data_IF_808271400525
#
_entry.id   IF_808271400525
#
_cell.length_a   1.000
_cell.length_b   1.000
_cell.length_c   1.000
_cell.angle_alpha   90.00
_cell.angle_beta   90.00
_cell.angle_gamma   90.00
#
_symmetry.space_group_name_H-M   'P 1'
#
loop_
_entity.id
_entity.type
_entity.pdbx_description
1 polymer ?
#
# COMPACT_ATOMS: atom_id res chain seq x y z
N UNK A 1 26.45 -46.40 75.20
CA UNK A 1 28.18 -45.99 74.52
C UNK A 1 27.87 -46.03 73.00
N UNK A 2 26.81 -45.30 72.39
CA UNK A 2 27.26 -44.59 71.60
C UNK A 2 27.54 -44.69 70.11
N UNK A 3 26.77 -44.38 69.06
CA UNK A 3 26.76 -44.94 67.50
C UNK A 3 27.79 -43.78 67.18
N UNK A 4 28.37 -45.08 65.66
CA UNK A 4 29.76 -44.33 64.73
C UNK A 4 28.38 -44.08 63.74
N UNK A 5 28.29 -43.13 62.98
CA UNK A 5 27.38 -42.47 62.05
C UNK A 5 28.00 -42.80 60.41
N UNK A 6 29.56 -43.34 60.35
CA UNK A 6 30.35 -43.17 59.46
C UNK A 6 29.46 -44.35 58.39
N UNK A 7 29.17 -45.69 58.60
CA UNK A 7 28.98 -46.44 57.16
C UNK A 7 27.54 -46.44 56.64
N UNK A 8 26.68 -45.01 56.91
CA UNK A 8 25.79 -45.11 55.69
C UNK A 8 25.97 -43.84 54.55
N UNK A 9 27.22 -43.49 54.87
CA UNK A 9 27.38 -42.70 53.57
C UNK A 9 27.82 -43.09 52.03
N UNK A 10 28.27 -44.19 52.02
CA UNK A 10 29.41 -45.00 51.46
C UNK A 10 28.23 -45.53 49.80
N UNK A 11 27.36 -45.77 49.76
CA UNK A 11 26.35 -46.14 48.89
C UNK A 11 25.53 -45.38 48.01
N UNK A 12 25.41 -44.26 48.57
CA UNK A 12 24.09 -43.17 47.76
C UNK A 12 25.00 -42.17 46.66
N UNK A 13 26.37 -42.61 46.51
CA UNK A 13 27.30 -41.49 45.75
C UNK A 13 27.57 -42.18 44.44
N UNK A 14 27.01 -43.31 43.63
CA UNK A 14 27.50 -44.42 42.70
C UNK A 14 26.09 -44.11 41.88
N UNK A 15 24.74 -43.82 41.64
CA UNK A 15 23.51 -44.11 41.38
C UNK A 15 23.21 -42.19 40.90
N UNK A 16 23.76 -41.31 40.62
CA UNK A 16 22.68 -40.02 40.50
C UNK A 16 24.59 -39.33 39.18
N UNK A 17 24.66 -40.14 38.19
CA UNK A 17 26.05 -39.62 37.21
C UNK A 17 25.19 -39.81 35.89
N UNK A 18 24.22 -40.47 35.05
CA UNK A 18 23.78 -41.01 33.75
C UNK A 18 22.25 -40.80 34.11
N UNK A 19 22.22 -39.80 32.88
CA UNK A 19 20.93 -39.07 32.34
C UNK A 19 20.87 -37.72 33.10
N UNK A 20 21.36 -36.60 32.93
CA UNK A 20 21.34 -35.42 32.62
C UNK A 20 21.51 -35.31 30.89
N UNK A 21 20.54 -35.68 30.45
CA UNK A 21 21.15 -35.38 28.76
C UNK A 21 21.11 -33.60 28.79
N UNK A 22 22.69 -33.36 28.00
CA UNK A 22 22.49 -31.87 28.24
C UNK A 22 21.81 -31.23 27.44
N UNK A 23 20.81 -30.89 27.84
CA UNK A 23 20.20 -29.62 27.27
C UNK A 23 20.99 -28.16 26.66
N UNK A 24 21.32 -28.42 25.49
CA UNK A 24 22.44 -27.13 25.55
C UNK A 24 21.70 -26.00 26.10
N UNK A 25 22.52 -24.85 26.77
CA UNK A 25 22.05 -23.48 27.03
C UNK A 25 21.09 -22.96 26.40
N UNK A 26 19.92 -22.83 27.56
CA UNK A 26 18.78 -22.16 27.22
C UNK A 26 19.48 -20.70 27.18
N UNK A 27 19.53 -20.24 26.01
CA UNK A 27 19.90 -18.92 25.61
C UNK A 27 19.00 -18.05 26.53
N UNK A 28 19.82 -16.96 26.94
CA UNK A 28 19.26 -16.12 27.61
C UNK A 28 18.36 -15.17 26.98
N UNK A 29 16.71 -15.22 26.95
CA UNK A 29 15.69 -14.56 25.88
C UNK A 29 16.08 -13.07 26.41
N UNK A 30 16.43 -12.36 25.95
CA UNK A 30 15.71 -10.66 26.05
C UNK A 30 14.48 -10.33 26.12
N UNK A 31 13.96 -10.30 27.26
CA UNK A 31 12.55 -10.03 27.77
C UNK A 31 12.40 -8.10 28.65
N UNK A 32 12.33 -7.16 27.47
CA UNK A 32 12.06 -6.32 28.20
C UNK A 32 10.78 -5.28 27.98
N UNK A 33 10.57 -4.46 29.15
CA UNK A 33 9.37 -3.67 28.78
C UNK A 33 10.15 -2.01 29.46
N UNK A 34 10.07 -0.97 28.36
CA UNK A 34 10.10 0.13 28.54
C UNK A 34 8.69 0.87 29.08
N UNK A 35 9.00 1.75 29.80
CA UNK A 35 8.21 2.75 30.08
C UNK A 35 8.33 4.42 30.42
N UNK A 36 7.97 5.44 29.39
CA UNK A 36 8.35 6.90 29.62
C UNK A 36 7.23 7.73 29.40
N UNK A 37 6.73 8.46 30.53
CA UNK A 37 5.52 9.62 29.60
C UNK A 37 6.27 10.45 29.08
N UNK A 38 6.20 10.09 27.62
CA UNK A 38 6.14 11.51 26.48
C UNK A 38 5.70 12.54 26.26
N UNK A 39 5.48 13.08 27.44
CA UNK A 39 4.14 13.92 28.22
C UNK A 39 4.88 15.48 28.05
N UNK A 40 5.80 15.67 27.47
CA UNK A 40 6.54 17.09 27.85
C UNK A 40 7.59 16.97 26.39
N UNK A 41 7.39 16.83 25.23
CA UNK A 41 7.95 17.07 23.88
C UNK A 41 7.19 17.91 22.94
N UNK A 42 6.36 18.79 22.84
CA UNK A 42 6.12 19.62 22.07
C UNK A 42 6.42 19.89 20.76
N UNK A 43 7.75 18.88 20.16
CA UNK A 43 8.32 18.79 18.88
C UNK A 43 8.38 17.59 18.51
N UNK A 44 8.38 16.82 17.17
CA UNK A 44 8.59 15.88 16.45
C UNK A 44 9.81 15.33 16.94
N UNK A 45 10.07 14.32 18.08
CA UNK A 45 11.58 14.44 18.70
C UNK A 45 12.11 13.08 18.19
N UNK A 46 13.12 12.70 17.82
CA UNK A 46 13.82 11.84 17.68
C UNK A 46 14.00 10.96 19.15
N UNK A 47 13.87 9.65 19.75
CA UNK A 47 14.39 8.46 20.85
C UNK A 47 15.28 7.59 20.22
N UNK A 48 15.73 7.67 21.40
CA UNK A 48 17.14 7.00 21.56
C UNK A 48 16.23 5.53 22.31
N UNK A 49 15.48 4.46 21.43
CA UNK A 49 15.04 3.34 22.91
C UNK A 49 16.05 2.55 23.53
N UNK A 50 17.23 2.63 22.48
CA UNK A 50 18.27 1.88 23.75
C UNK A 50 19.53 1.00 22.97
N UNK A 51 20.39 0.18 23.21
CA UNK A 51 21.27 -0.24 22.53
C UNK A 51 21.15 -1.87 22.56
N UNK A 52 21.34 -2.37 21.30
CA UNK A 52 20.90 -3.92 21.57
C UNK A 52 22.37 -4.33 20.92
N UNK A 53 22.88 -5.55 21.78
CA UNK A 53 24.00 -5.85 21.61
C UNK A 53 23.33 -7.64 20.65
N UNK A 54 23.99 -7.41 19.65
CA UNK A 54 23.51 -8.96 19.17
C UNK A 54 25.01 -9.59 17.91
N UNK A 55 25.67 -10.53 18.38
CA UNK A 55 26.11 -11.26 17.63
C UNK A 55 25.79 -11.17 16.48
N UNK A 56 27.61 -11.47 15.35
CA UNK A 56 27.27 -11.39 13.94
C UNK A 56 27.06 -13.14 13.63
N UNK A 57 26.48 -13.40 12.77
CA UNK A 57 25.63 -14.93 12.66
C UNK A 57 24.43 -15.47 12.32
N UNK A 58 23.35 -14.37 11.82
CA UNK A 58 21.96 -14.14 11.72
C UNK A 58 21.59 -14.40 13.14
N UNK A 59 21.64 -13.94 13.94
CA UNK A 59 21.17 -13.22 14.68
C UNK A 59 20.08 -12.30 15.24
N UNK A 60 19.10 -12.62 15.28
CA UNK A 60 17.61 -11.93 14.67
C UNK A 60 17.09 -10.96 16.33
N UNK A 61 16.28 -9.65 16.33
CA UNK A 61 15.47 -9.22 17.07
C UNK A 61 14.54 -8.82 16.77
N UNK A 62 13.34 -8.66 17.40
CA UNK A 62 11.77 -8.19 17.46
C UNK A 62 11.94 -7.31 18.24
N UNK A 63 12.03 -5.95 17.67
CA UNK A 63 11.30 -4.71 18.78
C UNK A 63 10.21 -4.03 18.01
N UNK A 64 9.21 -4.35 19.30
CA UNK A 64 7.74 -4.37 19.00
C UNK A 64 7.53 -2.79 19.82
N UNK A 65 7.18 -1.23 18.92
CA UNK A 65 6.83 -0.18 19.43
C UNK A 65 5.35 0.06 19.36
N UNK A 66 4.75 0.60 20.51
CA UNK A 66 3.45 0.36 20.63
C UNK A 66 2.90 2.29 21.15
N UNK A 67 2.23 2.60 19.96
CA UNK A 67 1.99 4.07 19.46
C UNK A 67 0.96 4.32 19.37
N UNK A 68 0.00 5.45 19.94
CA UNK A 68 -1.25 6.26 19.78
C UNK A 68 -1.24 8.11 20.42
N UNK A 69 -1.65 8.20 19.84
CA UNK A 69 -1.54 9.61 19.95
C UNK A 69 -2.87 10.03 21.00
N UNK A 70 -2.21 10.47 22.41
CA UNK A 70 -2.69 10.76 23.10
C UNK A 70 -3.18 9.96 24.35
N UNK A 71 -3.80 10.05 25.43
CA UNK A 71 -3.78 9.18 26.80
C UNK A 71 -5.25 8.57 27.00
N UNK A 72 -5.85 8.95 25.97
CA UNK A 72 -7.36 8.38 26.16
C UNK A 72 -7.83 7.04 24.92
N UNK A 73 -7.80 5.94 25.64
CA UNK A 73 -7.72 4.45 24.52
C UNK A 73 -8.94 4.93 23.44
N UNK A 74 -8.66 5.15 22.14
CA UNK A 74 -9.40 4.61 20.96
C UNK A 74 -9.26 4.21 20.22
N UNK A 75 -10.03 4.20 18.87
CA UNK A 75 -9.87 2.82 17.40
C UNK A 75 -8.36 3.24 17.09
N UNK A 76 -8.22 4.64 16.90
CA UNK A 76 -7.14 5.91 16.36
C UNK A 76 -6.07 5.61 16.86
N UNK A 77 -5.64 4.95 18.03
CA UNK A 77 -4.51 4.92 18.79
C UNK A 77 -4.01 3.16 19.48
N UNK A 78 -4.90 2.25 18.74
CA UNK A 78 -4.60 0.54 18.81
C UNK A 78 -3.58 0.26 17.43
N UNK A 79 -2.18 0.75 17.13
CA UNK A 79 -1.62 0.82 16.38
C UNK A 79 -0.23 0.45 17.12
N UNK A 80 1.07 -0.54 16.34
CA UNK A 80 1.98 -0.78 16.85
C UNK A 80 2.89 -1.19 15.59
N UNK A 81 4.26 -0.88 15.87
CA UNK A 81 5.52 -0.75 14.81
C UNK A 81 6.06 -2.04 15.14
N UNK A 82 6.49 -2.74 14.35
CA UNK A 82 7.14 -4.31 14.56
C UNK A 82 8.58 -4.16 13.82
N UNK A 83 9.66 -3.63 14.41
CA UNK A 83 11.01 -3.58 13.78
C UNK A 83 11.95 -5.04 13.97
N UNK A 84 12.22 -5.67 12.54
CA UNK A 84 13.06 -6.90 12.87
C UNK A 84 14.12 -6.30 12.22
N UNK A 85 15.40 -6.73 12.85
CA UNK A 85 16.78 -7.00 13.06
C UNK A 85 17.16 -8.21 12.51
N UNK A 86 17.95 -8.71 11.56
CA UNK A 86 19.07 -9.46 11.56
C UNK A 86 20.29 -9.50 11.27
N UNK A 87 20.54 -9.59 11.98
CA UNK A 87 22.65 -9.51 11.86
C UNK A 87 23.04 -10.51 10.55
N UNK A 88 24.24 -9.91 10.17
CA UNK A 88 24.82 -10.76 8.92
C UNK A 88 26.08 -11.60 9.40
N UNK A 89 27.05 -12.16 8.40
CA UNK A 89 28.10 -12.39 8.64
C UNK A 89 29.09 -11.80 7.72
N UNK A 90 29.18 -10.43 7.72
CA UNK A 90 29.67 -9.61 5.95
C UNK A 90 28.86 -8.35 6.51
N UNK A 91 28.85 -7.85 5.12
CA UNK A 91 28.02 -6.77 4.88
C UNK A 91 26.65 -7.13 4.37
N UNK A 92 25.59 -6.81 4.57
CA UNK A 92 24.24 -6.71 3.61
C UNK A 92 25.02 -6.34 2.48
N UNK A 93 24.60 -7.21 1.14
CA UNK A 93 24.33 -7.19 -0.45
C UNK A 93 23.33 -5.83 -0.42
N UNK A 94 22.62 -5.66 0.47
CA UNK A 94 21.59 -4.67 0.09
C UNK A 94 22.00 -3.41 -0.08
N UNK A 95 22.79 -2.83 1.56
CA UNK A 95 22.66 -1.77 2.68
C UNK A 95 24.19 -1.17 3.12
N UNK A 96 25.12 -2.46 2.79
CA UNK A 96 26.36 -1.91 3.19
C UNK A 96 26.47 -1.67 4.82
N UNK A 97 25.35 -2.35 5.60
CA UNK A 97 25.84 -2.68 6.91
C UNK A 97 25.80 -4.32 7.19
N UNK A 98 26.02 -4.36 8.44
CA UNK A 98 26.55 -5.95 8.59
C UNK A 98 25.04 -6.33 9.46
N UNK A 99 23.94 -5.64 9.04
CA UNK A 99 22.85 -6.40 9.20
C UNK A 99 21.51 -6.08 7.94
N UNK A 100 20.49 -6.81 8.06
CA UNK A 100 19.28 -6.15 7.26
C UNK A 100 18.23 -5.82 8.53
N UNK A 101 17.20 -4.99 8.10
CA UNK A 101 16.33 -4.59 9.30
C UNK A 101 15.39 -4.07 8.22
N UNK A 102 13.95 -4.82 8.53
CA UNK A 102 12.68 -3.79 8.00
C UNK A 102 11.72 -3.18 9.26
N UNK A 103 10.70 -2.51 9.01
CA UNK A 103 9.69 -2.35 10.05
C UNK A 103 8.48 -2.99 9.46
N UNK A 104 7.19 -2.84 10.07
CA UNK A 104 6.10 -2.76 9.38
C UNK A 104 5.21 -2.37 10.66
N UNK A 105 3.50 -1.15 9.97
CA UNK A 105 3.08 -0.66 10.94
C UNK A 105 1.96 -1.50 10.93
N UNK A 106 1.09 -1.90 11.91
CA UNK A 106 0.27 -2.59 11.95
C UNK A 106 -1.17 -1.90 12.88
N UNK A 107 -2.44 -1.80 12.64
CA UNK A 107 -3.40 -0.84 12.96
C UNK A 107 -3.51 0.54 12.58
N UNK A 108 -4.08 1.36 14.03
CA UNK A 108 -4.60 2.78 13.45
C UNK A 108 -3.39 3.55 14.87
N UNK A 109 -2.47 4.37 13.80
CA UNK A 109 -1.90 5.43 15.01
C UNK A 109 -1.38 6.44 13.83
N UNK A 110 -2.76 7.23 14.16
CA UNK A 110 -1.98 8.82 13.34
C UNK A 110 -1.08 9.88 13.92
N UNK A 111 -0.07 9.44 14.95
CA UNK A 111 0.83 9.99 15.38
C UNK A 111 2.18 8.98 15.81
N UNK A 112 2.17 7.96 15.08
CA UNK A 112 2.77 6.96 15.69
C UNK A 112 4.54 6.78 15.48
N UNK A 113 4.86 5.92 15.15
CA UNK A 113 6.48 5.71 14.90
C UNK A 113 6.53 6.41 13.45
N UNK A 114 7.22 7.54 12.97
CA UNK A 114 7.59 8.25 11.68
C UNK A 114 8.73 7.58 10.92
N UNK A 115 9.72 7.38 11.42
CA UNK A 115 10.76 7.10 11.16
C UNK A 115 11.27 6.23 12.05
N UNK A 116 12.84 4.90 11.46
CA UNK A 116 13.42 4.33 12.44
C UNK A 116 14.94 4.23 11.81
N UNK A 117 15.94 4.59 12.85
CA UNK A 117 17.34 4.47 12.44
C UNK A 117 17.93 3.74 13.30
N UNK A 118 18.99 3.02 13.12
CA UNK A 118 19.65 2.14 13.54
C UNK A 118 20.76 2.58 13.33
N UNK A 119 22.06 2.78 14.45
CA UNK A 119 23.75 3.27 14.01
C UNK A 119 24.41 2.46 14.98
N UNK A 120 25.28 1.59 14.06
CA UNK A 120 25.98 0.21 14.41
C UNK A 120 27.14 1.09 14.93
N UNK A 121 27.83 0.40 16.32
CA UNK A 121 28.60 0.92 16.89
C UNK A 121 29.98 0.91 15.90
N UNK A 122 30.08 0.06 14.70
CA UNK A 122 31.00 0.05 14.30
C UNK A 122 30.82 -0.36 12.59
N UNK A 123 31.77 0.04 11.43
CA UNK A 123 31.45 -0.59 10.29
C UNK A 123 31.11 -1.63 10.10
N UNK A 124 30.54 -2.13 9.09
CA UNK A 124 30.90 -3.87 8.89
C UNK A 124 30.63 -5.47 9.73
N UNK A 125 31.57 -5.66 9.74
CA UNK A 125 31.65 -6.74 10.92
C UNK A 125 31.96 -6.50 12.09
N UNK A 126 32.81 -5.99 12.12
CA UNK A 126 32.96 -5.15 13.59
C UNK A 126 31.77 -5.12 14.50
N UNK A 127 30.70 -4.57 13.56
CA UNK A 127 29.45 -3.70 14.47
C UNK A 127 29.26 -4.89 15.51
N UNK A 128 29.01 -4.64 16.59
CA UNK A 128 28.18 -5.68 17.54
C UNK A 128 26.85 -5.58 18.52
N UNK A 129 26.93 -4.18 18.34
CA UNK A 129 25.89 -2.88 19.50
C UNK A 129 25.49 -2.37 17.96
N UNK A 130 24.30 -2.28 18.52
CA UNK A 130 23.53 -1.06 17.69
C UNK A 130 22.25 -0.47 18.05
N UNK A 131 22.48 1.45 17.94
CA UNK A 131 21.32 1.71 18.49
C UNK A 131 20.59 1.94 17.84
N UNK A 132 18.91 1.99 18.95
CA UNK A 132 17.94 1.82 17.81
C UNK A 132 17.39 3.18 18.04
N UNK A 133 16.75 4.22 17.35
CA UNK A 133 16.25 5.40 17.18
C UNK A 133 15.17 5.57 16.82
N UNK A 134 13.76 6.08 17.12
CA UNK A 134 12.96 6.14 16.60
C UNK A 134 12.44 7.45 16.52
N UNK A 135 11.64 8.29 15.48
CA UNK A 135 10.79 9.44 15.77
C UNK A 135 9.41 9.16 15.48
N UNK A 136 8.59 9.62 16.27
CA UNK A 136 7.36 9.81 16.90
C UNK A 136 6.68 10.89 17.27
N UNK A 137 5.25 11.18 16.79
CA UNK A 137 4.52 12.29 17.08
C UNK A 137 4.63 12.51 18.53
N UNK A 138 3.69 13.65 19.16
CA UNK A 138 4.08 14.31 20.62
C UNK A 138 3.39 13.44 21.64
N UNK A 139 3.07 12.33 21.23
CA UNK A 139 2.45 11.15 22.54
C UNK A 139 2.28 10.04 22.34
N UNK A 140 3.44 9.78 22.86
CA UNK A 140 2.77 7.69 22.74
C UNK A 140 3.01 7.66 24.43
N UNK A 141 1.98 6.51 24.37
CA UNK A 141 1.40 6.33 25.67
C UNK A 141 2.21 5.35 27.01
N UNK A 142 1.92 4.33 28.40
CA UNK A 142 2.71 4.55 29.30
C UNK A 142 3.51 3.06 28.88
N UNK A 143 3.00 2.50 27.96
CA UNK A 143 3.92 1.25 27.28
C UNK A 143 4.58 1.40 25.92
N UNK A 144 5.71 1.67 25.38
CA UNK A 144 6.43 2.34 24.48
C UNK A 144 6.81 0.81 23.18
N UNK A 145 7.48 0.04 24.08
CA UNK A 145 8.11 -1.11 23.16
C UNK A 145 8.56 -2.36 24.07
N UNK A 146 8.32 -3.50 23.07
CA UNK A 146 8.84 -4.66 23.97
C UNK A 146 10.23 -4.96 22.86
N UNK A 147 11.14 -5.97 23.70
CA UNK A 147 12.15 -6.92 22.88
C UNK A 147 12.09 -7.60 22.69
N UNK A 148 12.06 -8.87 22.19
CA UNK A 148 12.40 -9.89 21.81
C UNK A 148 13.64 -10.36 21.27
N UNK A 149 14.90 -10.97 21.73
CA UNK A 149 15.51 -11.78 21.14
C UNK A 149 16.10 -13.22 21.98
N UNK A 150 16.38 -14.45 21.01
CA UNK A 150 17.44 -15.80 21.56
C UNK A 150 18.47 -15.49 21.86
N UNK A 151 19.57 -14.25 21.42
CA UNK A 151 20.88 -13.67 21.62
C UNK A 151 21.12 -12.34 22.15
N UNK A 152 21.98 -12.33 22.99
CA UNK A 152 22.54 -11.00 23.25
C UNK A 152 21.97 -10.12 23.90
N UNK A 153 21.85 -8.73 24.44
CA UNK A 153 21.69 -7.97 25.12
C UNK A 153 20.95 -6.63 24.64
N UNK A 154 20.11 -6.19 25.77
CA UNK A 154 18.99 -4.77 25.49
C UNK A 154 19.74 -4.07 26.54
N UNK A 155 20.45 -2.81 26.55
CA UNK A 155 20.45 -1.87 27.24
C UNK A 155 19.55 -0.63 26.81
N UNK A 156 18.40 -0.34 27.59
CA UNK A 156 17.38 0.24 28.04
C UNK A 156 18.07 1.96 28.00
N UNK A 157 17.22 2.77 27.17
CA UNK A 157 17.80 4.35 27.36
C UNK A 157 16.25 4.83 27.42
N UNK A 158 15.56 4.94 26.42
CA UNK A 158 14.48 5.42 26.56
C UNK A 158 14.43 7.40 26.48
N UNK A 159 15.98 8.16 25.85
CA UNK A 159 16.07 9.27 26.17
C UNK A 159 15.77 10.25 24.45
N UNK A 160 15.01 11.69 24.81
CA UNK A 160 15.15 12.48 23.75
C UNK A 160 16.14 12.37 22.54
N UNK A 161 16.75 12.31 21.76
CA UNK A 161 17.60 12.51 20.66
C UNK A 161 17.56 13.44 19.49
N UNK A 162 18.83 13.41 19.19
CA UNK A 162 18.59 14.72 18.32
C UNK A 162 18.59 13.08 16.97
N UNK A 163 18.27 13.99 15.60
CA UNK A 163 18.44 13.13 14.45
C UNK A 163 19.86 12.42 14.29
N UNK A 164 19.83 11.22 14.49
CA UNK A 164 21.48 10.49 13.88
C UNK A 164 21.67 10.53 13.11
N UNK A 165 20.99 10.99 11.77
CA UNK A 165 21.63 11.67 10.68
C UNK A 165 21.65 10.51 9.62
N UNK A 166 22.32 10.90 8.50
CA UNK A 166 22.32 10.28 7.16
C UNK A 166 23.20 8.73 6.96
N UNK A 167 24.03 8.81 8.30
CA UNK A 167 25.05 7.79 8.23
C UNK A 167 24.44 6.69 9.10
N UNK A 168 23.51 6.62 9.66
CA UNK A 168 22.51 5.52 10.50
C UNK A 168 21.80 4.67 9.35
N UNK A 169 21.54 3.61 9.18
CA UNK A 169 20.79 2.64 8.61
C UNK A 169 19.37 3.08 8.57
N UNK A 170 18.97 3.87 7.76
CA UNK A 170 17.32 4.21 7.55
C UNK A 170 16.77 3.16 7.35
N UNK A 171 15.60 2.60 8.42
CA UNK A 171 14.92 0.71 8.19
C UNK A 171 13.92 1.12 7.14
N UNK A 172 13.44 0.60 5.97
CA UNK A 172 12.59 0.41 4.83
C UNK A 172 11.13 0.07 6.46
N UNK A 173 10.16 0.29 5.52
CA UNK A 173 8.51 0.35 6.25
C UNK A 173 8.06 -0.77 4.93
N UNK A 174 8.46 -2.14 4.95
CA UNK A 174 8.31 -3.26 3.67
C UNK A 174 6.50 -3.64 3.73
N UNK A 175 5.29 -3.60 4.85
CA UNK A 175 4.70 -3.44 4.87
C UNK A 175 3.24 -2.29 5.16
N UNK A 176 3.11 -1.86 4.51
CA UNK A 176 2.28 -0.83 4.13
C UNK A 176 1.13 -0.90 4.27
N UNK A 177 -0.01 -0.90 4.63
CA UNK A 177 -1.23 -0.27 4.57
C UNK A 177 -1.40 0.54 5.63
N UNK A 178 -1.83 1.61 5.52
CA UNK A 178 -2.17 3.10 6.19
C UNK A 178 -1.50 4.27 6.33
N UNK A 179 -1.58 5.25 5.56
CA UNK A 179 -1.00 6.44 6.16
C UNK A 179 0.46 6.67 6.39
N UNK A 180 0.83 6.79 5.02
CA UNK A 180 2.82 7.03 5.10
C UNK A 180 2.57 8.15 4.29
N UNK A 181 2.89 9.50 4.39
CA UNK A 181 2.29 10.58 3.87
C UNK A 181 4.05 11.08 3.29
N UNK A 182 5.28 9.84 3.71
CA UNK A 182 6.33 10.60 2.84
C UNK A 182 7.07 9.55 1.66
N UNK A 183 6.02 8.47 1.30
CA UNK A 183 7.26 7.86 0.27
C UNK A 183 6.63 7.94 -0.99
N UNK A 184 6.55 8.11 -1.97
CA UNK A 184 5.81 9.27 -3.36
C UNK A 184 4.81 7.92 -4.17
N UNK A 185 4.87 6.85 -3.94
CA UNK A 185 4.35 6.11 -4.63
C UNK A 185 2.71 5.32 -3.50
N UNK A 186 2.31 5.95 -2.90
CA UNK A 186 1.37 5.02 -1.78
C UNK A 186 0.17 4.59 -2.53
N UNK A 187 -0.75 3.61 -2.52
CA UNK A 187 -1.50 2.87 -2.29
C UNK A 187 -2.07 3.70 -0.87
N UNK A 188 -3.41 4.32 -0.96
CA UNK A 188 -4.20 4.95 0.06
C UNK A 188 -5.49 4.37 0.08
N UNK A 189 -5.83 4.16 1.39
CA UNK A 189 -7.48 3.60 1.38
C UNK A 189 -7.92 4.55 2.30
N UNK A 190 -8.71 5.29 2.37
CA UNK A 190 -9.62 6.46 3.25
C UNK A 190 -10.91 5.42 3.77
N UNK A 191 -10.02 5.82 5.57
CA UNK A 191 -10.94 5.14 6.85
C UNK A 191 -12.32 5.99 6.07
N UNK A 192 -12.33 6.93 5.81
CA UNK A 192 -13.96 7.56 6.23
C UNK A 192 -15.12 7.27 5.08
N UNK A 193 -14.19 7.03 3.82
CA UNK A 193 -14.98 6.59 2.28
C UNK A 193 -14.92 5.01 1.96
N UNK A 194 -13.88 4.29 2.74
CA UNK A 194 -13.12 3.03 1.33
C UNK A 194 -13.11 3.24 0.61
N UNK A 195 -12.38 4.83 -0.12
CA UNK A 195 -12.26 4.53 -1.27
C UNK A 195 -10.33 4.59 -1.24
N UNK A 196 -10.04 4.08 -2.70
CA UNK A 196 -8.61 3.69 -2.44
C UNK A 196 -8.14 4.95 -3.88
N UNK A 197 -6.90 5.70 -3.28
CA UNK A 197 -6.12 6.06 -4.16
C UNK A 197 -4.44 5.60 -4.61
N UNK A 198 -4.44 5.62 -5.94
CA UNK A 198 -2.71 5.00 -6.29
C UNK A 198 -2.33 6.66 -6.77
N UNK A 199 -1.58 6.64 -6.25
CA UNK A 199 -0.55 8.20 -6.47
C UNK A 199 -1.60 9.38 -5.94
N UNK A 200 -2.43 9.26 -5.54
CA UNK A 200 -3.30 10.61 -4.49
C UNK A 200 -3.34 9.80 -3.52
N UNK A 201 -3.78 11.06 -2.02
CA UNK A 201 -4.50 10.92 -0.83
C UNK A 201 -5.96 11.29 -1.10
N UNK A 202 -5.85 12.26 -1.95
CA UNK A 202 -7.48 12.69 -2.14
C UNK A 202 -8.58 11.86 -3.29
N UNK A 203 -8.81 10.44 -2.51
CA UNK A 203 -9.77 9.87 -4.17
C UNK A 203 -10.65 10.41 -3.87
N UNK A 204 -11.45 11.19 -5.23
CA UNK A 204 -12.46 11.78 -5.34
C UNK A 204 -13.68 10.12 -6.05
N UNK A 205 -13.41 9.19 -6.30
CA UNK A 205 -14.29 7.98 -6.53
C UNK A 205 -13.47 7.05 -6.01
N UNK A 206 -14.19 5.81 -5.84
CA UNK A 206 -13.85 4.60 -5.30
C UNK A 206 -12.71 3.80 -5.32
N UNK A 207 -12.35 4.37 -6.88
CA UNK A 207 -10.91 3.71 -7.11
C UNK A 207 -10.40 5.34 -7.42
N UNK A 208 -9.28 5.87 -7.29
CA UNK A 208 -8.70 6.94 -8.07
C UNK A 208 -7.26 7.16 -8.27
N UNK A 209 -6.72 7.12 -9.37
CA UNK A 209 -5.67 6.88 -9.79
C UNK A 209 -5.31 8.30 -10.73
N UNK A 210 -3.72 8.41 -9.67
CA UNK A 210 -3.11 9.58 -10.70
C UNK A 210 -1.57 9.02 -11.39
N UNK A 211 -2.16 8.41 -12.38
CA UNK A 211 -1.22 8.14 -13.51
C UNK A 211 -1.80 7.00 -14.16
N UNK A 212 -0.90 5.95 -15.46
CA UNK A 212 -1.89 5.00 -16.09
C UNK A 212 -2.21 3.71 -15.70
N UNK A 213 -2.91 3.45 -16.06
CA UNK A 213 -3.81 2.11 -15.56
C UNK A 213 -3.36 1.09 -16.82
N UNK A 214 -2.14 -0.08 -16.53
CA UNK A 214 -2.12 -0.88 -17.76
C UNK A 214 -2.83 -2.28 -17.08
N UNK A 215 -3.83 -2.65 -18.22
CA UNK A 215 -4.68 -3.95 -17.77
C UNK A 215 -4.61 -4.63 -19.34
N UNK A 216 -5.18 -6.00 -18.90
CA UNK A 216 -5.24 -7.05 -20.14
C UNK A 216 -6.61 -7.29 -20.61
N UNK A 217 -7.39 -6.66 -19.63
CA UNK A 217 -9.19 -6.70 -19.43
C UNK A 217 -9.57 -6.08 -18.72
N UNK A 218 -10.59 -4.87 -18.99
CA UNK A 218 -11.42 -4.21 -18.52
C UNK A 218 -12.93 -4.61 -19.01
N UNK A 219 -13.34 -5.10 -18.01
CA UNK A 219 -15.21 -5.02 -17.87
C UNK A 219 -16.11 -4.10 -17.74
N UNK A 220 -16.36 -3.41 -18.29
CA UNK A 220 -17.04 -2.12 -17.62
C UNK A 220 -18.56 -2.71 -17.81
N UNK A 221 -19.53 -2.66 -16.35
CA UNK A 221 -20.75 -3.14 -16.06
C UNK A 221 -22.02 -1.68 -16.33
N UNK A 222 -22.45 -1.69 -17.79
CA UNK A 222 -23.50 -0.39 -18.11
C UNK A 222 -24.57 -0.77 -18.92
N UNK A 223 -25.62 -0.12 -18.45
CA UNK A 223 -27.59 -0.92 -18.48
C UNK A 223 -27.55 0.30 -19.82
N UNK A 224 -28.49 -0.73 -20.41
CA UNK A 224 -29.39 0.28 -21.36
C UNK A 224 -28.64 0.18 -22.94
N UNK A 225 -28.10 -0.80 -23.58
CA UNK A 225 -27.81 -0.60 -24.98
C UNK A 225 -28.63 -0.32 -25.59
N UNK A 226 -27.74 -0.03 -26.94
CA UNK A 226 -28.47 0.88 -27.88
C UNK A 226 -29.02 0.43 -28.84
N UNK A 227 -29.63 -0.88 -28.97
CA UNK A 227 -30.73 -2.03 -29.95
C UNK A 227 -31.50 -1.53 -30.18
N UNK A 228 -32.74 -0.31 -29.41
CA UNK A 228 -33.56 0.78 -29.13
C UNK A 228 -33.53 1.26 -30.38
N UNK A 229 -32.40 1.59 -30.98
CA UNK A 229 -32.32 2.47 -32.23
C UNK A 229 -32.58 1.53 -33.37
N UNK A 230 -32.78 0.26 -33.46
CA UNK A 230 -33.43 -0.59 -34.49
C UNK A 230 -35.40 -0.85 -34.07
N UNK A 231 -35.88 0.12 -33.04
CA UNK A 231 -37.05 -0.13 -32.71
C UNK A 231 -37.92 0.96 -33.02
N UNK A 232 -39.26 0.03 -33.76
CA UNK A 232 -40.20 1.38 -34.81
C UNK A 232 -40.51 2.41 -34.39
N UNK A 233 -40.58 2.67 -32.89
CA UNK A 233 -41.34 4.06 -32.29
C UNK A 233 -39.72 4.71 -32.35
N UNK A 234 -38.11 4.62 -33.21
CA UNK A 234 -37.16 4.91 -32.34
C UNK A 234 -36.98 6.16 -33.66
N UNK A 235 -37.16 7.55 -33.02
CA UNK A 235 -36.84 8.76 -34.44
C UNK A 235 -35.74 9.51 -34.83
N UNK A 236 -34.99 8.63 -35.65
CA UNK A 236 -33.69 8.72 -36.34
C UNK A 236 -34.10 10.42 -36.87
N UNK A 237 -32.93 11.11 -36.30
CA UNK A 237 -33.14 12.64 -37.30
C UNK A 237 -33.03 12.31 -38.68
N UNK A 238 -33.41 13.91 -39.16
CA UNK A 238 -33.19 14.10 -40.57
C UNK A 238 -31.47 14.14 -40.64
N UNK A 239 -31.05 13.81 -41.98
CA UNK A 239 -29.55 13.85 -42.28
C UNK A 239 -29.62 16.00 -42.54
N UNK A 240 -30.88 16.51 -42.83
CA UNK A 240 -30.63 17.96 -42.96
C UNK A 240 -30.26 18.63 -41.54
N UNK A 241 -30.49 17.92 -40.68
CA UNK A 241 -30.95 18.21 -39.29
C UNK A 241 -29.76 17.85 -38.49
N UNK A 242 -28.92 17.01 -39.00
CA UNK A 242 -27.78 15.95 -38.42
C UNK A 242 -26.77 17.18 -39.02
N UNK A 243 -26.26 17.40 -40.07
CA UNK A 243 -25.83 18.50 -40.94
C UNK A 243 -26.37 19.89 -40.41
N UNK A 244 -26.65 20.57 -40.70
CA UNK A 244 -26.87 21.49 -39.29
C UNK A 244 -26.51 21.53 -37.87
N UNK A 245 -26.88 20.61 -37.13
CA UNK A 245 -25.88 20.18 -36.08
C UNK A 245 -24.36 20.37 -36.26
N UNK A 246 -24.20 19.31 -37.39
CA UNK A 246 -22.54 19.36 -36.94
C UNK A 246 -21.72 20.59 -37.01
N UNK A 247 -22.51 20.78 -38.74
CA UNK A 247 -22.01 22.81 -38.57
C UNK A 247 -21.76 23.51 -37.88
N UNK A 248 -22.69 23.45 -36.77
CA UNK A 248 -22.87 24.24 -35.85
C UNK A 248 -22.26 24.26 -34.67
N UNK A 249 -22.36 22.83 -33.99
CA UNK A 249 -21.53 22.62 -33.07
C UNK A 249 -19.97 21.63 -33.36
N UNK A 250 -19.60 21.44 -33.97
CA UNK A 250 -18.42 20.37 -34.20
C UNK A 250 -18.31 19.12 -33.69
N UNK A 251 -19.31 18.87 -33.31
CA UNK A 251 -19.58 17.39 -32.60
C UNK A 251 -20.54 16.86 -33.23
N UNK A 252 -20.84 15.38 -32.98
CA UNK A 252 -22.03 14.90 -32.93
C UNK A 252 -23.12 14.73 -32.01
N UNK A 253 -24.28 15.20 -32.21
CA UNK A 253 -24.92 15.21 -31.13
C UNK A 253 -24.89 13.92 -30.59
N UNK A 254 -25.16 14.58 -28.63
CA UNK A 254 -24.88 13.37 -27.38
C UNK A 254 -23.64 13.07 -27.05
N UNK A 255 -22.64 13.19 -28.35
CA UNK A 255 -21.15 12.56 -28.03
C UNK A 255 -20.51 14.53 -27.16
N UNK A 256 -20.18 14.35 -26.78
CA UNK A 256 -19.34 15.61 -25.81
C UNK A 256 -18.62 15.99 -26.52
N UNK A 257 -18.07 17.32 -26.17
CA UNK A 257 -17.63 18.25 -27.64
C UNK A 257 -16.25 18.22 -26.11
N UNK A 258 -15.22 18.33 -26.96
CA UNK A 258 -13.55 18.51 -26.82
C UNK A 258 -13.65 19.72 -25.48
N UNK A 259 -13.75 20.51 -25.15
CA UNK A 259 -14.43 21.19 -24.18
C UNK A 259 -14.79 20.60 -23.13
N UNK A 260 -16.30 19.71 -23.33
CA UNK A 260 -16.12 19.05 -22.27
C UNK A 260 -15.78 18.12 -21.54
N UNK A 261 -15.03 16.92 -22.36
CA UNK A 261 -13.75 16.60 -22.04
C UNK A 261 -12.80 16.55 -21.26
N UNK A 262 -12.01 17.76 -21.47
CA UNK A 262 -11.01 18.47 -21.30
C UNK A 262 -11.45 18.75 -19.29
N UNK A 263 -12.80 19.46 -19.22
CA UNK A 263 -13.17 19.67 -18.17
C UNK A 263 -13.59 18.52 -17.23
N UNK A 264 -14.73 17.58 -17.49
CA UNK A 264 -14.83 16.95 -16.84
C UNK A 264 -13.89 15.42 -16.67
N UNK A 265 -13.42 15.03 -17.66
CA UNK A 265 -12.91 13.60 -18.29
C UNK A 265 -14.03 13.33 -18.77
N UNK A 266 -13.96 11.79 -19.15
CA UNK A 266 -14.45 11.35 -19.94
C UNK A 266 -15.01 9.38 -19.46
N UNK A 267 -16.29 9.08 -19.36
CA UNK A 267 -16.61 7.69 -19.07
C UNK A 267 -16.59 6.76 -19.66
N UNK A 268 -15.62 5.82 -20.00
CA UNK A 268 -15.53 4.98 -20.60
C UNK A 268 -16.40 3.80 -21.05
N UNK A 269 -17.23 3.90 -20.22
CA UNK A 269 -18.50 2.97 -20.61
C UNK A 269 -19.62 3.29 -21.21
N UNK A 270 -20.13 5.11 -20.77
CA UNK A 270 -21.26 5.83 -21.69
C UNK A 270 -20.44 6.36 -23.46
N UNK A 271 -19.74 6.74 -23.51
CA UNK A 271 -18.90 6.84 -24.39
C UNK A 271 -18.74 5.50 -25.54
N UNK A 272 -18.71 4.52 -24.71
CA UNK A 272 -18.86 3.20 -25.58
C UNK A 272 -20.05 2.96 -26.17
N UNK A 273 -21.19 3.17 -25.73
CA UNK A 273 -22.94 2.99 -25.69
C UNK A 273 -23.33 4.16 -26.41
N UNK A 274 -22.81 5.35 -26.56
CA UNK A 274 -23.12 6.01 -27.41
C UNK A 274 -22.38 6.23 -28.95
N UNK A 275 -21.20 5.77 -28.80
CA UNK A 275 -20.34 5.41 -30.30
C UNK A 275 -21.37 4.13 -30.98
N UNK A 276 -21.49 3.18 -30.14
CA UNK A 276 -22.63 1.80 -30.85
C UNK A 276 -23.97 2.56 -31.00
N UNK A 277 -24.76 3.58 -30.34
CA UNK A 277 -26.21 4.06 -31.08
C UNK A 277 -25.31 4.90 -32.05
N UNK A 278 -24.58 5.25 -32.47
CA UNK A 278 -24.19 6.24 -33.59
C UNK A 278 -23.62 5.95 -34.54
N UNK A 279 -22.99 4.46 -34.90
CA UNK A 279 -22.55 3.34 -35.66
C UNK A 279 -24.00 2.84 -35.82
N UNK A 280 -24.99 2.38 -35.08
CA UNK A 280 -26.77 1.56 -35.53
C UNK A 280 -27.48 2.48 -36.00
N UNK A 281 -27.44 4.18 -35.82
CA UNK A 281 -28.08 5.40 -36.35
C UNK A 281 -27.18 5.64 -37.92
N UNK A 282 -25.96 5.38 -38.35
CA UNK A 282 -25.38 4.91 -39.40
C UNK A 282 -25.61 4.19 -40.37
N UNK A 283 -25.89 3.14 -39.49
CA UNK A 283 -26.41 1.38 -40.29
C UNK A 283 -27.98 1.96 -40.85
N UNK A 284 -28.69 2.78 -40.40
CA UNK A 284 -29.82 2.71 -40.86
C UNK A 284 -30.05 4.28 -42.20
N UNK A 285 -28.94 5.05 -41.96
CA UNK A 285 -28.80 6.07 -42.81
C UNK A 285 -28.22 5.24 -44.34
N UNK A 286 -27.15 4.35 -44.35
CA UNK A 286 -27.28 3.72 -45.10
C UNK A 286 -27.73 2.78 -45.90
N UNK A 287 -28.92 2.39 -44.94
CA UNK A 287 -29.86 0.73 -45.43
C UNK A 287 -30.93 2.31 -46.48
N UNK A 288 -30.96 3.64 -45.86
CA UNK A 288 -31.84 4.64 -46.72
C UNK A 288 -31.15 4.59 -47.65
N UNK A 289 -30.15 5.07 -48.05
CA UNK A 289 -28.93 5.24 -48.78
C UNK A 289 -28.90 4.35 -50.22
N UNK A 290 -28.90 3.29 -49.45
CA UNK A 290 -28.93 1.83 -50.53
C UNK A 290 -30.33 1.75 -51.41
N UNK A 291 -31.24 2.26 -50.51
CA UNK A 291 -32.79 2.08 -50.81
C UNK A 291 -32.98 3.36 -52.04
N UNK A 292 -32.38 4.13 -51.62
CA UNK A 292 -32.44 5.50 -52.67
C UNK A 292 -31.70 5.14 -53.77
N UNK A 293 -30.26 5.00 -53.91
CA UNK A 293 -29.99 4.41 -55.15
C UNK A 293 -30.38 3.65 -55.57
N UNK A 294 -31.11 2.15 -55.16
CA UNK A 294 -31.43 1.91 -56.16
C UNK A 294 -32.38 2.10 -56.65
N UNK A 295 -33.90 2.69 -56.20
CA UNK A 295 -34.77 3.77 -56.93
C UNK A 295 -34.45 4.66 -58.34
N UNK A 296 -32.88 5.30 -57.76
CA UNK A 296 -31.98 5.93 -58.69
C UNK A 296 -32.09 5.26 -60.09
N UNK A 297 -32.00 3.72 -59.65
CA UNK A 297 -30.95 3.20 -61.17
C UNK A 297 -31.86 2.50 -61.50
N UNK A 298 -33.60 1.91 -61.09
CA UNK A 298 -34.65 1.64 -61.91
C UNK A 298 -34.79 3.10 -62.56
N UNK A 299 -34.92 4.48 -62.34
CA UNK A 299 -35.10 5.22 -63.29
C UNK A 299 -34.26 5.30 -64.15
N UNK A 300 -33.18 5.29 -63.77
CA UNK A 300 -31.98 5.62 -65.12
C UNK A 300 -32.43 4.49 -66.10
N UNK A 301 -32.37 3.81 -65.73
CA UNK A 301 -32.83 2.86 -66.55
C UNK A 301 -33.99 2.51 -67.65
N UNK A 302 -35.11 3.01 -67.16
CA UNK A 302 -36.21 3.77 -67.81
C UNK A 302 -35.93 4.66 -68.69
N UNK A 303 -35.40 5.96 -68.50
CA UNK A 303 -35.00 6.80 -68.73
C UNK A 303 -34.07 6.67 -70.22
N UNK A 304 -32.74 5.57 -69.84
CA UNK A 304 -32.21 5.10 -71.01
C UNK A 304 -32.96 4.52 -71.96
N UNK A 305 -34.05 3.30 -71.47
CA UNK A 305 -35.33 3.25 -72.29
C UNK A 305 -35.73 3.52 -72.99
N UNK A 306 -36.14 4.62 -72.63
CA UNK A 306 -37.06 5.96 -73.33
C UNK A 306 -36.24 6.75 -74.61
N UNK A 307 -35.16 6.83 -74.32
CA UNK A 307 -34.26 7.56 -75.23
C UNK A 307 -33.85 6.82 -76.12
N UNK A 308 -33.36 5.44 -76.38
CA UNK A 308 -32.89 4.63 -77.07
C UNK A 308 -34.14 4.18 -78.18
N UNK A 309 -35.92 4.49 -77.84
CA UNK A 309 -36.74 3.87 -78.74
C UNK A 309 -36.81 5.63 -79.70
N UNK A 310 -36.36 6.64 -79.85
CA UNK A 310 -36.31 7.66 -80.74
C UNK A 310 -35.22 7.64 -81.50
#
# INVERSE_FOLDING_TARGET
>A
MMIDPVTVSRFSWMLLLLFVLSIPSTFAQINFTGTTNNATLGQTSWVKAGTLTLQQGGADAVITIYGGNGFNAGLDQMGYTELVIRTSNGSSLVNGFAFSAYATRTGRSIAGVTAIRILPNAAGTAATAYDVYFSNGSYIGMGVYHVLSAYGSWAHSMTAAADPGTTAYEVPFESRTLNDTYLANSLFVSNATGNVGIGTFTPKAKLAVYGDILATKIKVSQTGWPDYVFGKDYHLPRIAELEQYVLTHQHLPEIPSAKEVADNGLDLGDINKKLLQKIEELSLYIIQLDKKNKSLEERLEKVEQTTNKH
#
